data_IF_228987315597
#
_entry.id   IF_228987315597
#
_cell.length_a   1.000
_cell.length_b   1.000
_cell.length_c   1.000
_cell.angle_alpha   90.00
_cell.angle_beta   90.00
_cell.angle_gamma   90.00
#
_symmetry.space_group_name_H-M   'P 1'
#
loop_
_entity.id
_entity.type
_entity.pdbx_description
1 polymer ?
#
# COMPACT_ATOMS: atom_id res chain seq x y z
N UNK A 1 -27.23 -9.83 -16.96
CA UNK A 1 -28.46 -10.84 -16.68
C UNK A 1 -28.17 -11.28 -15.15
N UNK A 2 -27.06 -11.77 -14.42
CA UNK A 2 -26.65 -12.39 -13.24
C UNK A 2 -26.99 -11.17 -12.44
N UNK A 3 -26.77 -9.84 -12.71
CA UNK A 3 -27.21 -8.84 -11.37
C UNK A 3 -28.82 -8.79 -11.34
N UNK A 4 -29.05 -8.44 -12.75
CA UNK A 4 -30.87 -8.22 -12.77
C UNK A 4 -31.19 -9.75 -12.59
N UNK A 5 -30.76 -11.28 -12.02
CA UNK A 5 -31.36 -12.00 -11.68
C UNK A 5 -31.27 -11.79 -10.37
N UNK A 6 -29.98 -11.35 -9.37
CA UNK A 6 -29.88 -11.14 -8.27
C UNK A 6 -31.17 -10.15 -7.66
N UNK A 7 -30.57 -9.11 -8.44
CA UNK A 7 -32.00 -8.07 -8.13
C UNK A 7 -33.84 -8.79 -8.06
N UNK A 8 -34.25 -9.76 -9.15
CA UNK A 8 -35.21 -10.12 -9.35
C UNK A 8 -35.59 -11.02 -7.83
N UNK A 9 -34.23 -12.05 -7.64
CA UNK A 9 -34.33 -12.83 -6.49
C UNK A 9 -34.45 -12.30 -5.36
N UNK A 10 -33.90 -11.13 -4.96
CA UNK A 10 -33.98 -10.47 -4.23
C UNK A 10 -35.58 -9.88 -3.74
N UNK A 11 -36.50 -9.44 -4.68
CA UNK A 11 -37.29 -9.09 -4.93
C UNK A 11 -38.32 -10.22 -4.75
N UNK A 12 -38.37 -11.35 -5.22
CA UNK A 12 -39.22 -12.80 -5.18
C UNK A 12 -39.11 -12.85 -3.60
N UNK A 13 -37.77 -13.20 -2.98
CA UNK A 13 -37.65 -13.00 -1.56
C UNK A 13 -38.15 -12.44 -0.79
N UNK A 14 -38.36 -11.04 -1.00
CA UNK A 14 -39.41 -10.09 -0.34
C UNK A 14 -40.76 -10.40 -0.26
N UNK A 15 -41.00 -10.93 -1.27
CA UNK A 15 -42.51 -11.13 -1.43
C UNK A 15 -42.56 -12.22 -0.63
N UNK A 16 -42.15 -13.32 -0.92
CA UNK A 16 -42.66 -14.37 -0.60
C UNK A 16 -41.81 -14.60 1.06
N UNK A 17 -41.36 -13.96 1.62
CA UNK A 17 -40.61 -13.19 2.76
C UNK A 17 -39.83 -15.18 3.30
N UNK A 18 -39.32 -15.14 2.28
CA UNK A 18 -38.77 -16.47 2.06
C UNK A 18 -36.67 -16.74 2.24
N UNK A 19 -36.26 -16.63 3.48
CA UNK A 19 -35.05 -15.86 3.77
C UNK A 19 -33.74 -16.75 2.77
N UNK A 20 -34.02 -18.12 2.58
CA UNK A 20 -33.00 -18.74 1.82
C UNK A 20 -32.56 -17.86 0.00
N UNK A 21 -34.20 -17.14 -0.43
CA UNK A 21 -33.76 -17.04 -1.84
C UNK A 21 -32.87 -15.48 -1.72
N UNK A 22 -33.15 -14.62 -0.81
CA UNK A 22 -32.24 -13.16 -0.17
C UNK A 22 -31.11 -13.60 -0.09
N UNK A 23 -30.86 -14.80 0.63
CA UNK A 23 -29.20 -15.67 0.29
C UNK A 23 -28.68 -15.60 -0.64
N UNK A 24 -29.32 -16.49 -1.59
CA UNK A 24 -29.09 -16.80 -2.92
C UNK A 24 -28.68 -15.11 -3.95
N UNK A 25 -29.46 -14.16 -3.50
CA UNK A 25 -28.93 -12.50 -4.22
C UNK A 25 -27.31 -12.34 -4.23
N UNK A 26 -27.25 -12.08 -2.48
CA UNK A 26 -26.19 -11.68 -1.81
C UNK A 26 -24.85 -12.65 -2.11
N UNK A 27 -25.20 -13.74 -2.91
CA UNK A 27 -24.18 -15.16 -3.10
C UNK A 27 -23.79 -15.03 -4.58
N UNK A 28 -24.75 -14.67 -5.35
CA UNK A 28 -24.53 -14.61 -6.88
C UNK A 28 -23.96 -13.45 -7.07
N UNK A 29 -24.06 -11.85 -6.58
CA UNK A 29 -23.82 -10.69 -7.07
C UNK A 29 -22.18 -10.58 -7.16
N UNK A 30 -21.75 -11.26 -6.41
CA UNK A 30 -20.16 -11.40 -6.64
C UNK A 30 -19.26 -12.30 -7.22
N UNK A 31 -20.04 -13.54 -7.67
CA UNK A 31 -20.04 -14.64 -8.81
C UNK A 31 -19.79 -13.66 -9.87
N UNK A 32 -20.99 -12.87 -9.97
CA UNK A 32 -21.79 -11.97 -11.08
C UNK A 32 -20.83 -10.61 -11.58
N UNK A 33 -20.08 -10.37 -10.34
CA UNK A 33 -18.80 -8.97 -10.63
C UNK A 33 -17.48 -10.00 -10.99
N UNK A 34 -17.49 -11.22 -10.60
CA UNK A 34 -16.09 -11.21 -10.94
C UNK A 34 -16.18 -12.21 -12.95
N UNK A 35 -17.34 -12.60 -13.09
CA UNK A 35 -17.81 -12.99 -14.19
C UNK A 35 -18.04 -11.67 -15.44
N UNK A 36 -18.00 -10.54 -14.90
CA UNK A 36 -18.20 -9.37 -15.59
C UNK A 36 -16.60 -8.87 -15.99
N UNK A 37 -15.52 -8.95 -14.62
CA UNK A 37 -14.08 -8.87 -14.93
C UNK A 37 -13.73 -10.09 -16.24
N UNK A 38 -13.97 -10.75 -15.74
CA UNK A 38 -13.54 -11.88 -17.27
C UNK A 38 -13.72 -11.66 -18.44
N UNK A 39 -15.28 -11.08 -18.26
CA UNK A 39 -15.75 -10.76 -19.60
C UNK A 39 -15.52 -9.34 -20.26
N UNK A 40 -14.85 -8.59 -19.35
CA UNK A 40 -14.36 -7.30 -19.75
C UNK A 40 -12.56 -7.82 -20.43
N UNK A 41 -11.89 -8.30 -19.74
CA UNK A 41 -10.26 -9.03 -20.14
C UNK A 41 -10.81 -9.47 -21.11
N UNK A 42 -11.76 -10.53 -21.69
CA UNK A 42 -12.03 -11.06 -22.93
C UNK A 42 -12.31 -10.02 -24.24
N UNK A 43 -12.97 -9.21 -23.82
CA UNK A 43 -13.65 -8.16 -24.06
C UNK A 43 -13.03 -6.89 -24.67
N UNK A 44 -11.71 -6.59 -24.29
CA UNK A 44 -10.80 -5.61 -24.27
C UNK A 44 -10.21 -5.33 -25.35
N UNK A 45 -10.17 -6.25 -26.42
CA UNK A 45 -9.87 -6.39 -27.94
C UNK A 45 -11.06 -5.48 -28.55
N UNK A 46 -12.26 -5.73 -28.50
CA UNK A 46 -13.30 -5.04 -28.71
C UNK A 46 -13.98 -3.48 -28.43
N UNK A 47 -14.10 -3.07 -29.04
CA UNK A 47 -15.00 -1.57 -28.50
C UNK A 47 -16.14 -1.49 -27.80
N UNK A 48 -16.70 -2.11 -26.62
CA UNK A 48 -17.80 -2.22 -25.68
C UNK A 48 -17.28 -1.55 -24.55
N UNK A 49 -16.15 -0.56 -24.35
CA UNK A 49 -16.10 -0.05 -23.28
C UNK A 49 -16.94 1.34 -22.89
N UNK A 50 -17.17 1.93 -23.96
CA UNK A 50 -18.67 2.84 -23.52
C UNK A 50 -19.41 2.81 -22.33
N UNK A 51 -19.87 1.66 -22.58
CA UNK A 51 -21.30 0.71 -21.71
C UNK A 51 -20.40 0.34 -20.65
N UNK A 52 -19.32 -0.19 -20.27
CA UNK A 52 -18.87 -0.79 -19.03
C UNK A 52 -18.69 0.00 -18.02
N UNK A 53 -18.34 1.46 -18.48
CA UNK A 53 -18.81 2.16 -17.38
C UNK A 53 -20.34 2.18 -15.97
N UNK A 54 -21.18 2.26 -17.22
CA UNK A 54 -22.82 2.48 -17.24
C UNK A 54 -22.68 1.11 -16.58
N UNK A 55 -22.23 0.03 -17.16
CA UNK A 55 -22.61 -1.41 -16.37
C UNK A 55 -22.27 -1.83 -14.99
N UNK A 56 -20.67 -1.17 -14.26
CA UNK A 56 -20.06 -1.21 -13.27
C UNK A 56 -20.65 -0.46 -11.52
N UNK A 57 -21.22 1.34 -12.42
CA UNK A 57 -22.37 2.32 -11.87
C UNK A 57 -23.45 1.30 -11.52
N UNK A 58 -24.69 0.38 -12.45
CA UNK A 58 -24.88 -0.13 -11.92
C UNK A 58 -25.18 -1.26 -11.12
N UNK A 59 -23.86 -2.36 -11.33
CA UNK A 59 -22.97 -3.64 -10.39
C UNK A 59 -22.82 -3.00 -8.93
N UNK A 60 -22.33 -1.89 -9.05
CA UNK A 60 -21.65 -1.18 -7.67
C UNK A 60 -23.19 -0.46 -6.88
N UNK A 61 -24.17 -0.09 -7.45
CA UNK A 61 -25.28 0.46 -6.89
C UNK A 61 -26.48 -0.60 -6.50
N UNK A 62 -26.25 -1.80 -7.72
CA UNK A 62 -26.74 -2.90 -6.71
C UNK A 62 -26.47 -3.61 -6.11
N UNK A 63 -25.08 -3.35 -6.24
CA UNK A 63 -24.62 -4.58 -4.66
C UNK A 63 -25.22 -3.60 -3.54
N UNK A 64 -24.60 -2.38 -3.24
CA UNK A 64 -25.10 -1.42 -2.15
C UNK A 64 -26.58 -1.22 -1.84
N UNK A 65 -27.54 -1.24 -2.78
CA UNK A 65 -29.33 -1.80 -2.88
C UNK A 65 -29.42 -2.74 -1.71
N UNK A 66 -28.53 -3.79 -2.27
CA UNK A 66 -28.79 -5.40 -1.93
C UNK A 66 -28.33 -4.94 -0.25
N UNK A 67 -27.25 -4.91 -0.06
CA UNK A 67 -26.58 -4.66 1.24
C UNK A 67 -27.48 -3.97 2.00
N UNK A 68 -28.19 -2.41 1.95
CA UNK A 68 -28.85 -1.82 2.09
C UNK A 68 -30.40 -2.62 2.46
N UNK A 69 -30.96 -3.39 1.45
CA UNK A 69 -32.36 -4.06 1.84
C UNK A 69 -31.75 -4.99 2.77
N UNK A 70 -30.75 -5.59 3.13
CA UNK A 70 -30.61 -6.66 3.89
C UNK A 70 -29.91 -6.16 5.05
N UNK A 71 -30.17 -5.12 5.35
CA UNK A 71 -29.73 -4.15 6.82
C UNK A 71 -30.22 -4.57 7.99
N UNK A 72 -31.50 -4.69 8.03
CA UNK A 72 -32.37 -5.37 9.22
C UNK A 72 -32.18 -6.87 9.21
N UNK A 73 -31.56 -8.02 8.73
CA UNK A 73 -31.48 -9.50 9.10
C UNK A 73 -30.15 -8.95 10.18
N UNK A 74 -30.01 -8.92 11.25
CA UNK A 74 -29.68 -8.45 12.17
C UNK A 74 -28.36 -9.59 12.48
N UNK A 75 -28.67 -11.24 12.28
CA UNK A 75 -28.06 -11.90 12.84
C UNK A 75 -27.71 -13.04 11.78
N UNK A 76 -27.59 -12.75 10.61
CA UNK A 76 -26.82 -14.07 9.27
C UNK A 76 -25.70 -13.45 9.98
N UNK A 77 -24.40 -14.47 9.57
CA UNK A 77 -23.01 -14.55 9.25
C UNK A 77 -23.10 -14.16 7.65
N UNK A 78 -24.29 -14.30 7.02
CA UNK A 78 -23.75 -14.12 5.51
C UNK A 78 -24.10 -12.42 5.34
N UNK A 79 -24.94 -11.83 5.87
CA UNK A 79 -24.79 -10.70 5.98
C UNK A 79 -23.30 -10.00 6.02
N UNK A 80 -22.79 -10.04 8.07
CA UNK A 80 -21.34 -10.00 7.89
C UNK A 80 -20.54 -10.29 7.17
N UNK A 81 -20.74 -11.27 6.30
CA UNK A 81 -19.67 -11.66 5.13
C UNK A 81 -20.00 -10.79 3.93
N UNK A 82 -20.90 -10.56 3.66
CA UNK A 82 -21.29 -9.77 2.45
C UNK A 82 -20.80 -8.17 2.51
N UNK A 83 -20.52 -7.62 4.03
CA UNK A 83 -19.99 -6.23 4.46
C UNK A 83 -18.70 -6.52 4.30
N UNK A 84 -18.30 -7.43 4.35
CA UNK A 84 -16.68 -7.33 4.50
C UNK A 84 -15.59 -8.21 3.12
N UNK A 85 -17.07 -8.78 2.04
CA UNK A 85 -16.64 -8.89 1.12
C UNK A 85 -16.51 -7.68 0.08
N UNK A 86 -17.32 -6.49 0.28
CA UNK A 86 -17.55 -5.27 -0.31
C UNK A 86 -15.92 -4.66 -0.72
N UNK A 87 -15.25 -4.51 0.27
CA UNK A 87 -14.00 -3.41 -0.15
C UNK A 87 -13.06 -3.90 -1.51
N UNK A 88 -13.43 -5.45 -1.55
CA UNK A 88 -12.97 -6.49 -2.74
C UNK A 88 -13.52 -5.95 -3.44
N UNK A 89 -14.44 -6.52 -3.63
CA UNK A 89 -15.49 -6.13 -4.86
C UNK A 89 -15.66 -4.97 -5.48
N UNK A 90 -15.36 -4.17 -4.71
CA UNK A 90 -15.52 -2.44 -5.33
C UNK A 90 -14.61 -2.10 -6.21
N UNK A 91 -13.06 -2.87 -5.14
CA UNK A 91 -11.96 -2.53 -5.54
C UNK A 91 -11.05 -3.23 -6.73
N UNK A 92 -11.74 -4.54 -6.81
CA UNK A 92 -11.46 -5.27 -8.23
C UNK A 92 -12.28 -5.14 -9.35
N UNK A 93 -13.61 -4.25 -9.28
CA UNK A 93 -14.49 -3.21 -10.28
C UNK A 93 -13.46 -2.34 -10.78
N UNK A 94 -13.56 -1.40 -10.07
CA UNK A 94 -12.71 0.26 -9.87
C UNK A 94 -11.08 0.08 -10.37
N UNK A 95 -10.77 -1.02 -10.18
CA UNK A 95 -8.96 -1.21 -10.57
C UNK A 95 -9.25 -2.13 -12.00
N UNK A 96 -9.84 -2.27 -12.06
CA UNK A 96 -10.18 -3.21 -13.73
C UNK A 96 -9.90 -2.48 -14.60
N UNK A 97 -10.98 -1.63 -14.05
CA UNK A 97 -11.33 -0.21 -15.13
C UNK A 97 -10.80 0.78 -15.07
N UNK A 98 -10.29 1.37 -13.89
CA UNK A 98 -9.49 2.59 -14.27
C UNK A 98 -8.18 2.37 -14.86
N UNK A 99 -7.75 0.68 -14.99
CA UNK A 99 -6.49 0.31 -15.89
C UNK A 99 -6.62 0.44 -17.11
N UNK A 100 -7.83 -0.27 -17.77
CA UNK A 100 -8.04 -0.79 -18.85
C UNK A 100 -8.51 0.77 -19.54
N UNK A 101 -9.22 1.78 -19.11
CA UNK A 101 -9.67 2.77 -19.41
C UNK A 101 -7.65 4.10 -19.54
N UNK A 102 -7.54 3.58 -18.38
CA UNK A 102 -6.18 4.59 -18.99
C UNK A 102 -5.21 4.51 -19.75
N UNK A 103 -4.97 2.86 -20.02
CA UNK A 103 -4.08 1.82 -20.99
C UNK A 103 -4.54 2.49 -22.86
N UNK A 104 -5.88 2.75 -22.61
CA UNK A 104 -5.92 3.09 -23.68
C UNK A 104 -5.96 4.80 -24.23
N UNK A 105 -5.77 5.29 -23.33
CA UNK A 105 -5.44 7.22 -23.12
C UNK A 105 -3.93 7.42 -23.33
N UNK A 106 -3.12 6.55 -22.30
CA UNK A 106 -1.84 6.82 -22.00
C UNK A 106 -1.12 5.51 -21.69
N UNK A 107 -0.63 5.08 -23.64
CA UNK A 107 -0.37 3.55 -23.62
C UNK A 107 1.05 3.50 -22.98
N UNK A 108 1.50 3.89 -22.06
CA UNK A 108 2.66 3.67 -20.99
C UNK A 108 2.30 2.68 -19.42
N UNK A 109 2.84 2.43 -19.15
CA UNK A 109 2.23 1.13 -18.46
C UNK A 109 2.27 1.68 -17.01
N UNK A 110 2.95 2.46 -16.81
CA UNK A 110 3.27 3.31 -15.35
C UNK A 110 1.57 3.99 -14.83
N UNK A 111 0.95 5.10 -15.67
CA UNK A 111 -0.31 5.37 -15.20
C UNK A 111 -1.22 4.39 -15.21
N UNK A 112 -1.17 2.98 -15.99
CA UNK A 112 -2.52 2.30 -16.04
C UNK A 112 -2.57 1.36 -14.81
N UNK A 113 -1.19 1.10 -14.29
CA UNK A 113 -0.75 0.55 -13.26
C UNK A 113 -1.49 1.26 -12.04
N UNK A 114 -1.12 2.60 -12.20
CA UNK A 114 -1.09 3.41 -10.80
C UNK A 114 -2.02 3.60 -10.61
N UNK A 115 -3.01 3.80 -11.76
CA UNK A 115 -4.47 4.37 -10.86
C UNK A 115 -5.05 3.35 -10.77
N UNK A 116 -4.83 1.98 -11.63
CA UNK A 116 -5.44 0.61 -11.14
C UNK A 116 -5.67 -0.02 -9.20
N UNK A 117 -4.14 0.80 -9.29
CA UNK A 117 -3.58 0.26 -7.79
C UNK A 117 -4.34 1.88 -6.68
N UNK A 118 -4.16 2.83 -7.43
CA UNK A 118 -4.96 4.12 -6.30
C UNK A 118 -6.70 3.89 -6.27
N UNK A 119 -7.28 2.89 -7.27
CA UNK A 119 -8.50 2.88 -6.77
C UNK A 119 -9.31 1.77 -5.76
N UNK A 120 -8.30 0.93 -5.54
CA UNK A 120 -8.63 -0.14 -3.67
C UNK A 120 -7.80 0.78 -3.21
N UNK A 121 -6.90 1.32 -2.88
CA UNK A 121 -6.58 2.49 -1.66
C UNK A 121 -7.91 3.55 -1.31
N UNK A 122 -8.53 4.13 -2.83
CA UNK A 122 -8.90 5.25 -2.40
C UNK A 122 -10.46 4.76 -2.20
N UNK A 123 -10.84 2.95 -2.11
CA UNK A 123 -12.17 2.52 -1.73
C UNK A 123 -11.59 2.54 0.02
N UNK A 124 -10.54 1.57 0.09
CA UNK A 124 -10.17 1.59 1.77
C UNK A 124 -9.95 2.95 2.21
N UNK A 125 -9.41 4.29 1.53
CA UNK A 125 -9.74 5.86 2.46
C UNK A 125 -11.43 5.83 2.53
N UNK A 126 -11.96 6.36 1.26
CA UNK A 126 -13.49 6.06 1.69
C UNK A 126 -14.11 5.51 2.59
N UNK A 127 -13.47 3.99 3.02
CA UNK A 127 -14.31 3.03 4.32
C UNK A 127 -13.77 3.58 5.46
N UNK A 128 -12.59 3.70 5.20
CA UNK A 128 -12.03 4.62 6.99
C UNK A 128 -12.90 6.06 7.11
N UNK A 129 -12.96 6.93 6.14
CA UNK A 129 -13.60 7.87 6.22
C UNK A 129 -15.34 8.07 6.48
N UNK A 130 -15.93 6.64 5.93
CA UNK A 130 -17.20 6.60 6.52
C UNK A 130 -17.10 6.07 7.76
N UNK A 131 -16.23 4.96 8.57
CA UNK A 131 -16.47 4.50 9.34
C UNK A 131 -16.22 5.46 10.57
N UNK A 132 -15.52 6.53 9.82
CA UNK A 132 -15.17 7.85 11.21
C UNK A 132 -16.21 8.78 11.45
N UNK A 133 -17.31 8.49 9.90
CA UNK A 133 -18.58 9.52 10.43
C UNK A 133 -18.87 8.53 10.60
N UNK A 134 -19.15 7.46 11.13
CA UNK A 134 -20.72 6.66 11.60
C UNK A 134 -21.47 6.67 10.16
N UNK A 135 -20.90 6.29 9.30
CA UNK A 135 -21.94 6.33 8.29
C UNK A 135 -22.25 4.96 7.57
N UNK A 136 -23.14 4.67 6.75
CA UNK A 136 -23.45 3.29 6.16
C UNK A 136 -22.17 3.12 4.92
N UNK A 137 -21.59 2.42 4.56
CA UNK A 137 -22.35 0.70 4.64
C UNK A 137 -20.99 0.30 5.92
N UNK A 138 -20.19 1.16 6.71
CA UNK A 138 -19.39 0.46 7.37
C UNK A 138 -20.33 0.81 8.82
N UNK A 139 -21.30 1.52 8.98
CA UNK A 139 -21.75 1.41 10.52
C UNK A 139 -22.76 -0.04 11.26
N UNK A 140 -23.05 -1.00 10.16
CA UNK A 140 -24.12 -1.88 10.43
C UNK A 140 -23.46 -3.22 10.96
N UNK A 141 -22.26 -3.37 9.98
CA UNK A 141 -21.84 -4.85 10.31
C UNK A 141 -19.81 -4.41 10.30
N UNK A 142 -19.78 -3.38 11.52
CA UNK A 142 -18.14 -2.33 11.16
C UNK A 142 -16.86 -2.97 11.38
N UNK A 143 -17.01 -4.21 12.17
CA UNK A 143 -15.96 -4.99 12.55
C UNK A 143 -15.52 -5.92 11.13
N UNK A 144 -16.80 -6.41 10.28
CA UNK A 144 -16.61 -7.50 9.30
C UNK A 144 -16.02 -5.99 8.09
N UNK A 145 -16.82 -5.04 7.87
CA UNK A 145 -16.32 -4.71 6.93
C UNK A 145 -14.92 -3.52 7.29
N UNK A 146 -14.76 -3.69 8.33
CA UNK A 146 -12.88 -3.67 8.90
C UNK A 146 -11.92 -4.54 7.97
N UNK A 147 -12.12 -5.95 8.73
CA UNK A 147 -11.69 -6.70 8.47
C UNK A 147 -11.36 -7.33 7.08
N UNK A 148 -12.65 -6.97 6.34
CA UNK A 148 -12.94 -6.90 4.69
C UNK A 148 -11.76 -6.16 4.33
N UNK A 149 -11.37 -5.01 4.61
CA UNK A 149 -10.73 -4.37 4.09
C UNK A 149 -8.97 -4.83 3.89
N UNK A 150 -9.07 -5.75 5.01
CA UNK A 150 -7.39 -6.67 5.63
C UNK A 150 -6.21 -7.10 4.32
N UNK A 151 -7.06 -7.82 3.31
CA UNK A 151 -7.05 -8.62 2.23
C UNK A 151 -6.41 -7.93 1.21
N UNK A 152 -7.47 -6.25 0.95
CA UNK A 152 -7.45 -5.59 -0.13
C UNK A 152 -6.23 -4.59 0.00
N UNK A 153 -5.53 -4.47 1.35
CA UNK A 153 -4.43 -3.72 2.23
C UNK A 153 -3.02 -4.95 1.87
N UNK A 154 -3.59 -5.96 2.03
CA UNK A 154 -2.50 -6.50 1.78
C UNK A 154 -1.87 -7.09 0.94
N UNK A 155 -3.04 -7.23 -0.59
CA UNK A 155 -2.96 -6.95 -1.79
C UNK A 155 -1.86 -5.97 -2.28
N UNK A 156 -2.25 -4.80 -2.03
CA UNK A 156 -1.85 -3.65 -2.26
C UNK A 156 -0.17 -3.72 -1.51
N UNK A 157 -0.11 -3.86 -0.47
CA UNK A 157 1.28 -3.64 0.30
C UNK A 157 2.13 -4.60 -0.44
N UNK A 158 1.87 -5.90 -1.16
CA UNK A 158 2.92 -6.78 -1.65
C UNK A 158 2.88 -6.28 -3.51
N UNK A 159 1.94 -5.67 -3.87
CA UNK A 159 1.57 -4.62 -5.18
C UNK A 159 3.02 -3.78 -5.22
N UNK A 160 2.70 -2.82 -4.27
CA UNK A 160 3.25 -1.72 -3.69
C UNK A 160 5.51 -2.68 -3.82
N UNK A 161 5.51 -3.54 -2.95
CA UNK A 161 6.74 -4.09 -2.88
C UNK A 161 7.21 -4.51 -4.47
N UNK A 162 6.59 -5.23 -4.92
CA UNK A 162 6.83 -5.46 -6.24
C UNK A 162 7.18 -4.68 -6.89
N UNK A 163 6.01 -3.36 -7.41
CA UNK A 163 6.36 -2.33 -8.54
C UNK A 163 7.12 -1.70 -7.57
N UNK A 164 7.94 -1.60 -6.59
CA UNK A 164 9.15 -0.72 -6.12
C UNK A 164 10.55 -1.62 -6.62
N UNK A 165 10.35 -2.05 -7.44
CA UNK A 165 11.86 -2.93 -8.37
C UNK A 165 11.34 -3.77 -9.46
N UNK A 166 10.20 -3.42 -9.63
CA UNK A 166 10.23 -4.07 -11.08
C UNK A 166 9.64 -3.05 -12.31
N UNK A 167 9.36 -1.92 -11.51
CA UNK A 167 8.76 -0.96 -12.33
C UNK A 167 10.15 0.51 -12.56
N UNK A 168 10.71 1.12 -13.56
CA UNK A 168 11.10 2.35 -13.93
C UNK A 168 10.22 3.47 -13.17
N UNK A 169 8.55 3.73 -13.50
CA UNK A 169 8.26 4.52 -12.67
C UNK A 169 7.97 6.20 -14.33
N UNK A 170 8.33 5.44 -15.15
CA UNK A 170 8.46 6.73 -16.07
C UNK A 170 6.92 7.41 -16.44
N UNK A 171 6.54 8.75 -15.90
CA UNK A 171 5.82 9.32 -16.01
C UNK A 171 5.24 10.05 -17.12
N UNK A 172 5.95 9.45 -18.18
CA UNK A 172 5.57 10.23 -19.45
C UNK A 172 4.06 10.03 -20.09
N UNK A 173 3.35 11.34 -20.30
CA UNK A 173 4.01 12.65 -20.97
C UNK A 173 4.65 13.36 -20.05
N UNK A 174 4.46 13.09 -18.92
CA UNK A 174 5.18 14.40 -17.97
C UNK A 174 6.75 14.22 -18.07
N UNK A 175 7.06 15.23 -16.98
CA UNK A 175 9.55 14.73 -16.68
C UNK A 175 8.65 14.24 -15.73
N UNK A 176 9.72 12.75 -15.35
CA UNK A 176 10.10 12.67 -14.45
C UNK A 176 10.78 13.57 -13.59
N UNK A 177 9.77 13.79 -11.87
CA UNK A 177 10.28 14.12 -10.87
C UNK A 177 10.39 13.17 -9.83
N UNK A 178 11.16 13.18 -8.79
CA UNK A 178 11.17 12.14 -7.61
C UNK A 178 10.30 12.07 -6.43
N UNK A 179 9.52 11.09 -6.32
CA UNK A 179 8.41 11.77 -5.29
C UNK A 179 6.97 11.75 -6.15
N UNK A 180 7.01 12.43 -7.18
CA UNK A 180 5.74 12.88 -7.97
C UNK A 180 5.45 12.03 -9.30
N UNK A 181 5.99 10.59 -8.84
CA UNK A 181 5.65 9.95 -10.16
C UNK A 181 4.20 9.52 -9.51
N UNK A 182 3.04 9.20 -10.97
CA UNK A 182 2.23 8.78 -10.44
C UNK A 182 2.40 7.43 -9.34
N UNK A 183 3.38 6.34 -9.60
CA UNK A 183 3.74 5.13 -8.66
C UNK A 183 3.51 6.14 -7.47
N UNK A 184 4.59 6.46 -7.44
CA UNK A 184 5.20 7.28 -6.05
C UNK A 184 3.67 7.83 -4.76
N UNK A 185 3.07 8.62 -6.12
CA UNK A 185 2.05 9.09 -5.28
C UNK A 185 1.36 8.01 -4.73
N UNK A 186 0.63 7.00 -5.93
CA UNK A 186 -0.15 5.89 -5.03
C UNK A 186 0.80 4.64 -4.31
N UNK A 187 1.86 4.65 -4.01
CA UNK A 187 2.61 3.98 -3.55
C UNK A 187 2.43 4.52 -1.76
N UNK A 188 2.44 5.83 -1.96
CA UNK A 188 2.25 6.96 -0.41
C UNK A 188 0.90 6.80 -0.21
N UNK A 189 -0.12 6.45 -0.48
CA UNK A 189 -1.32 6.65 -0.68
C UNK A 189 -2.00 5.19 -0.14
N UNK A 190 -1.30 4.28 -0.53
CA UNK A 190 -1.66 2.92 -0.22
C UNK A 190 -1.37 2.89 0.97
N UNK A 191 0.12 3.44 1.99
CA UNK A 191 0.17 3.38 2.82
C UNK A 191 -0.24 4.18 3.52
N UNK A 192 -1.24 5.88 3.35
CA UNK A 192 -1.77 6.09 4.52
C UNK A 192 -3.12 6.16 4.56
N UNK A 193 -3.60 5.06 3.61
CA UNK A 193 -4.78 4.35 3.32
C UNK A 193 -4.70 2.87 4.54
N UNK A 194 -3.33 2.34 4.66
CA UNK A 194 -3.14 0.94 5.63
C UNK A 194 -3.43 1.16 6.54
N UNK A 195 -2.36 2.49 6.99
CA UNK A 195 -2.35 3.36 8.23
C UNK A 195 -3.24 3.70 8.73
N UNK A 196 -4.53 4.17 8.22
CA UNK A 196 -5.72 4.51 8.88
C UNK A 196 -6.30 3.28 9.32
N UNK A 197 -6.65 2.37 8.02
CA UNK A 197 -7.33 1.32 8.37
C UNK A 197 -6.18 0.67 9.73
N UNK A 198 -5.79 0.63 10.09
CA UNK A 198 -4.57 0.01 11.33
C UNK A 198 -4.99 0.32 12.69
N UNK A 199 -5.53 1.34 12.67
CA UNK A 199 -5.50 3.17 13.68
C UNK A 199 -7.04 2.85 13.66
N UNK A 200 -7.37 2.83 12.75
CA UNK A 200 -9.34 2.14 13.45
C UNK A 200 -9.29 0.76 13.41
N UNK A 201 -8.91 -0.03 13.04
CA UNK A 201 -8.87 -1.67 13.76
C UNK A 201 -8.32 -1.97 15.20
N UNK A 202 -6.87 -0.83 14.94
CA UNK A 202 -6.31 -0.86 16.94
C UNK A 202 -7.42 -0.42 17.79
N UNK A 203 -8.53 0.39 17.59
CA UNK A 203 -9.92 1.36 18.30
C UNK A 203 -10.71 0.32 18.41
N UNK A 204 -10.97 -0.32 16.97
CA UNK A 204 -12.45 -0.94 16.91
C UNK A 204 -12.51 -2.75 17.36
N UNK A 205 -11.50 -3.30 16.98
CA UNK A 205 -11.30 -4.81 17.37
C UNK A 205 -9.82 -5.02 17.82
N UNK A 206 -9.44 -4.50 19.00
CA UNK A 206 -7.91 -4.36 19.94
C UNK A 206 -7.61 -5.96 20.25
N UNK A 207 -8.68 -6.98 19.68
CA UNK A 207 -8.37 -8.10 19.89
C UNK A 207 -7.02 -8.73 18.69
N UNK A 208 -8.35 -8.72 17.38
CA UNK A 208 -7.66 -8.66 16.17
C UNK A 208 -6.04 -7.89 15.83
N UNK A 209 -6.22 -6.60 16.17
CA UNK A 209 -4.50 -5.84 16.37
C UNK A 209 -3.43 -6.56 16.97
N UNK A 210 -4.05 -6.86 18.12
CA UNK A 210 -2.79 -7.69 18.75
C UNK A 210 -2.71 -9.16 18.49
N UNK A 211 -3.20 -10.01 17.48
CA UNK A 211 -2.98 -10.95 17.46
C UNK A 211 -1.92 -10.84 15.65
N UNK A 212 -2.18 -9.34 14.96
CA UNK A 212 -1.10 -9.32 13.88
C UNK A 212 -0.07 -9.24 14.93
N UNK A 213 0.33 -8.67 16.31
CA UNK A 213 1.48 -8.91 16.70
C UNK A 213 2.46 -7.76 16.09
N UNK A 214 2.57 -7.19 14.70
CA UNK A 214 3.28 -6.64 14.00
C UNK A 214 3.43 -5.22 14.75
N UNK A 215 4.41 -4.83 14.89
CA UNK A 215 4.99 -3.29 15.33
C UNK A 215 4.07 -2.58 13.94
N UNK A 216 3.20 -2.18 13.97
CA UNK A 216 2.72 -0.97 12.76
C UNK A 216 3.60 -0.04 12.50
N UNK A 217 4.12 0.68 13.21
CA UNK A 217 5.30 1.84 13.24
C UNK A 217 6.80 1.42 12.65
N UNK A 218 6.84 -0.52 13.10
CA UNK A 218 8.14 -0.33 11.99
C UNK A 218 7.68 -1.40 10.90
N UNK A 219 6.47 -1.66 10.55
CA UNK A 219 6.30 -1.86 9.33
C UNK A 219 6.30 -0.85 8.35
N UNK A 220 5.28 0.52 9.05
CA UNK A 220 5.35 1.13 8.21
C UNK A 220 6.82 2.06 7.78
N UNK A 221 7.66 2.04 8.89
CA UNK A 221 9.19 2.01 8.92
C UNK A 221 9.75 1.85 7.62
N UNK A 222 9.42 0.41 8.16
CA UNK A 222 10.20 -0.68 6.82
C UNK A 222 9.49 -0.10 5.00
N UNK A 223 8.16 -0.50 4.66
CA UNK A 223 7.59 0.22 3.96
C UNK A 223 8.11 1.30 3.22
N UNK A 224 8.18 2.67 4.07
CA UNK A 224 8.93 4.02 4.25
C UNK A 224 10.42 4.03 3.51
N UNK A 225 11.01 3.20 3.92
CA UNK A 225 12.64 2.76 4.17
C UNK A 225 12.47 2.17 2.12
N UNK A 226 12.02 1.06 2.06
CA UNK A 226 12.13 0.23 0.62
C UNK A 226 11.59 1.42 -0.09
N UNK A 227 10.39 2.07 -0.23
CA UNK A 227 10.17 2.83 -0.68
C UNK A 227 10.90 4.02 -1.28
N UNK A 228 11.32 4.35 -0.12
CA UNK A 228 12.67 5.39 -0.48
C UNK A 228 14.09 5.37 -1.41
N UNK A 229 14.40 3.79 -1.27
CA UNK A 229 15.17 3.44 -1.54
C UNK A 229 14.70 2.96 -3.26
N UNK A 230 13.59 2.52 -4.04
CA UNK A 230 13.06 2.54 -4.57
C UNK A 230 13.53 4.08 -5.67
N UNK A 231 12.69 4.94 -4.90
CA UNK A 231 13.10 6.08 -5.67
C UNK A 231 14.40 7.24 -5.83
N UNK A 232 15.03 6.79 -4.82
CA UNK A 232 16.47 7.07 -5.43
C UNK A 232 16.76 5.82 -6.56
N UNK A 233 16.74 4.90 -6.57
CA UNK A 233 17.26 3.77 -7.64
C UNK A 233 16.72 4.34 -9.09
N UNK A 234 15.17 4.48 -9.09
CA UNK A 234 14.51 5.37 -10.28
C UNK A 234 15.21 6.65 -10.62
N UNK A 235 15.27 7.64 -9.70
CA UNK A 235 16.04 8.56 -9.90
C UNK A 235 17.18 8.86 -10.24
N UNK A 236 18.53 7.35 -10.00
CA UNK A 236 19.52 7.54 -10.55
C UNK A 236 19.19 7.17 -12.12
N UNK A 237 18.46 5.72 -12.33
CA UNK A 237 17.91 5.57 -13.91
C UNK A 237 17.24 6.96 -14.74
N UNK A 238 16.28 7.53 -14.23
CA UNK A 238 16.16 8.65 -14.89
C UNK A 238 16.68 9.92 -15.52
N UNK A 239 18.08 10.21 -14.31
CA UNK A 239 18.89 10.92 -14.62
C UNK A 239 20.46 10.61 -15.25
N UNK A 240 20.75 9.26 -14.86
CA UNK A 240 21.68 9.29 -14.91
C UNK A 240 22.04 7.88 -16.52
N UNK A 241 20.64 7.87 -17.18
CA UNK A 241 20.56 6.64 -18.14
C UNK A 241 21.11 4.98 -17.82
N UNK A 242 20.94 4.90 -16.18
CA UNK A 242 22.04 3.71 -16.23
C UNK A 242 20.14 2.47 -16.42
N UNK A 243 20.38 1.22 -17.37
CA UNK A 243 19.12 0.89 -17.69
C UNK A 243 18.34 0.10 -16.21
N UNK A 244 17.03 0.19 -16.16
CA UNK A 244 16.24 0.03 -14.78
C UNK A 244 16.30 -2.37 -14.99
N UNK A 245 17.57 -2.92 -15.04
CA UNK A 245 17.72 -3.98 -15.16
C UNK A 245 18.17 -4.51 -13.81
N UNK A 246 17.98 -5.69 -13.42
CA UNK A 246 18.62 -6.17 -11.65
C UNK A 246 20.22 -5.74 -11.77
N UNK A 247 20.66 -6.35 -12.86
CA UNK A 247 22.05 -6.40 -12.99
C UNK A 247 22.83 -5.18 -13.48
N UNK A 248 22.08 -4.67 -14.14
CA UNK A 248 22.70 -3.22 -14.54
C UNK A 248 22.82 -2.23 -13.16
N UNK A 249 21.67 -2.03 -12.31
CA UNK A 249 21.41 -1.51 -11.05
C UNK A 249 22.51 -1.94 -10.13
N UNK A 250 22.66 -3.27 -10.24
CA UNK A 250 23.23 -3.73 -8.84
C UNK A 250 24.69 -3.40 -9.38
N UNK A 251 25.25 -3.65 -10.68
CA UNK A 251 26.60 -3.24 -11.00
C UNK A 251 26.99 -1.65 -10.84
N UNK A 252 26.29 -1.21 -10.71
CA UNK A 252 26.58 0.51 -11.36
C UNK A 252 26.69 1.16 -9.94
N UNK A 253 27.93 1.38 -9.71
CA UNK A 253 28.91 2.34 -8.92
C UNK A 253 27.99 3.24 -8.51
N UNK A 254 27.09 4.19 -9.24
CA UNK A 254 26.44 5.35 -8.83
C UNK A 254 25.41 5.26 -8.06
N UNK A 255 24.40 4.11 -8.53
CA UNK A 255 23.49 3.49 -7.86
C UNK A 255 24.10 3.16 -6.62
N UNK A 256 25.00 2.28 -6.14
CA UNK A 256 25.46 2.05 -4.87
C UNK A 256 26.05 3.16 -3.99
N UNK A 257 26.55 4.31 -4.80
CA UNK A 257 26.69 5.25 -3.37
C UNK A 257 25.44 6.33 -3.23
N UNK A 258 24.68 6.56 -4.28
CA UNK A 258 23.33 7.07 -4.10
C UNK A 258 22.34 6.35 -3.25
N UNK A 259 22.34 5.24 -2.91
CA UNK A 259 21.54 4.38 -1.92
C UNK A 259 22.53 4.62 -0.70
N UNK A 260 23.75 4.42 -0.87
CA UNK A 260 24.55 4.46 0.72
C UNK A 260 24.36 6.08 1.39
N UNK A 261 24.16 7.05 0.83
CA UNK A 261 24.20 8.27 0.73
C UNK A 261 23.05 8.59 1.22
N UNK A 262 21.39 8.16 0.44
CA UNK A 262 20.53 8.18 0.91
C UNK A 262 20.05 7.14 1.94
N UNK A 263 20.14 6.33 2.17
CA UNK A 263 20.73 5.46 3.85
C UNK A 263 21.17 6.27 4.20
N UNK A 264 22.65 6.70 4.53
CA UNK A 264 23.13 7.71 5.37
C UNK A 264 22.09 9.29 5.80
N UNK A 265 21.43 9.68 5.26
CA UNK A 265 20.67 10.58 5.35
C UNK A 265 19.09 9.82 6.55
N UNK A 266 18.71 8.76 6.22
CA UNK A 266 17.64 8.77 6.43
C UNK A 266 17.95 8.02 8.03
N UNK A 267 19.72 7.39 7.95
CA UNK A 267 20.07 6.76 9.89
C UNK A 267 20.37 8.55 10.33
N UNK A 268 20.51 9.61 9.79
CA UNK A 268 21.01 10.65 10.45
C UNK A 268 19.59 10.94 10.96
N UNK A 269 18.71 11.61 10.21
CA UNK A 269 17.15 12.09 10.69
C UNK A 269 17.05 11.27 11.67
N UNK A 270 17.05 9.74 11.35
CA UNK A 270 16.12 8.80 12.36
C UNK A 270 16.61 8.98 13.36
N UNK A 271 18.04 9.44 13.58
CA UNK A 271 18.94 9.33 15.21
C UNK A 271 18.26 10.52 15.70
N UNK A 272 18.67 11.49 14.69
CA UNK A 272 18.15 12.83 15.17
C UNK A 272 16.88 12.99 15.86
N UNK A 273 16.18 12.89 15.32
CA UNK A 273 14.34 12.91 15.67
C UNK A 273 14.06 12.06 16.78
N UNK A 274 14.64 10.54 17.03
CA UNK A 274 15.01 9.56 17.87
C UNK A 274 15.61 10.42 19.54
N UNK A 275 16.92 10.45 19.15
CA UNK A 275 17.17 11.81 20.30
C UNK A 275 16.38 12.86 20.81
N UNK A 276 15.94 13.80 20.12
CA UNK A 276 14.61 14.62 20.16
C UNK A 276 13.40 14.49 20.99
N UNK A 277 12.93 13.41 20.31
CA UNK A 277 11.88 12.53 21.13
C UNK A 277 11.88 11.48 22.27
N UNK A 278 13.07 11.14 22.75
CA UNK A 278 13.83 10.60 23.75
C UNK A 278 13.41 8.78 22.97
N UNK A 279 13.42 8.50 22.04
CA UNK A 279 12.93 7.60 21.52
C UNK A 279 14.19 6.43 21.51
N UNK A 280 14.49 5.91 22.66
CA UNK A 280 16.05 5.22 22.62
C UNK A 280 16.16 3.86 21.97
N UNK A 281 14.88 2.92 21.45
CA UNK A 281 14.84 1.84 20.32
C UNK A 281 14.91 2.66 19.03
N UNK A 282 14.07 3.57 18.86
CA UNK A 282 14.68 4.08 17.35
C UNK A 282 16.09 4.53 16.78
N UNK A 283 16.80 5.53 18.27
CA UNK A 283 17.84 5.65 17.78
C UNK A 283 19.00 4.72 17.54
N UNK A 284 18.82 3.24 17.85
CA UNK A 284 19.39 2.17 18.43
C UNK A 284 18.91 1.44 16.59
N UNK A 285 17.87 1.58 16.10
CA UNK A 285 17.98 1.22 14.68
C UNK A 285 18.57 2.14 13.56
N UNK A 286 18.35 3.79 13.79
CA UNK A 286 18.93 4.50 13.03
C UNK A 286 20.50 4.42 13.48
N UNK A 287 21.46 4.00 14.14
CA UNK A 287 22.46 3.14 14.56
C UNK A 287 22.97 2.49 13.94
N UNK A 288 22.02 1.36 14.09
CA UNK A 288 22.33 0.41 13.32
C UNK A 288 22.25 0.32 12.00
N UNK A 289 21.40 1.18 11.21
CA UNK A 289 21.57 1.05 9.74
C UNK A 289 22.78 2.20 9.04
N UNK A 290 23.08 2.76 10.23
CA UNK A 290 24.26 3.48 9.96
C UNK A 290 25.67 2.78 10.29
N UNK A 291 25.73 1.78 11.13
CA UNK A 291 26.82 0.73 11.41
C UNK A 291 26.76 -0.02 9.94
N UNK A 292 25.87 -0.74 9.44
CA UNK A 292 25.36 -1.32 8.25
C UNK A 292 25.64 -0.41 7.14
N UNK A 293 25.93 0.81 6.49
CA UNK A 293 26.35 1.66 5.74
C UNK A 293 28.39 1.52 6.02
N UNK A 294 28.25 1.77 6.99
CA UNK A 294 29.76 1.35 7.37
C UNK A 294 30.42 0.39 6.64
N UNK A 295 29.88 -0.85 7.91
CA UNK A 295 30.49 -2.22 7.19
C UNK A 295 30.42 -2.37 5.48
N UNK A 296 29.20 -2.07 4.96
CA UNK A 296 28.94 -2.00 3.57
C UNK A 296 30.17 -0.98 2.52
N UNK A 297 30.79 0.02 2.93
CA UNK A 297 31.90 1.14 2.60
C UNK A 297 32.87 0.25 2.70
N UNK A 298 33.07 -0.56 3.48
CA UNK A 298 34.35 -1.48 4.18
C UNK A 298 34.28 -3.04 2.93
N UNK A 299 33.30 -3.14 2.71
CA UNK A 299 33.02 -4.67 1.97
C UNK A 299 33.30 -4.20 0.64
N UNK A 300 32.66 -3.04 0.14
CA UNK A 300 32.93 -3.16 -1.60
C UNK A 300 33.49 -2.04 -2.06
N UNK A 301 34.04 -0.94 -1.38
CA UNK A 301 34.54 -0.22 -1.77
C UNK A 301 36.39 -0.25 -1.05
N UNK A 302 36.52 -0.89 -0.13
CA UNK A 302 37.95 -1.24 0.34
C UNK A 302 38.62 -2.48 -0.18
N UNK A 303 37.97 -3.07 -0.63
CA UNK A 303 38.71 -4.57 -1.70
C UNK A 303 39.48 -3.77 -3.00
N UNK A 304 39.09 -2.93 -3.25
CA UNK A 304 39.59 -2.45 -4.67
C UNK A 304 40.58 -1.00 -4.76
N UNK A 305 40.98 -0.79 -3.16
CA UNK A 305 41.62 0.32 -3.01
C UNK A 305 43.04 0.28 -2.65
N UNK A 306 43.81 1.04 -2.36
CA UNK A 306 45.09 0.73 -2.08
C UNK A 306 45.24 1.19 -0.77
N UNK A 307 46.34 0.94 0.09
CA UNK A 307 46.47 1.05 1.38
C UNK A 307 46.22 2.05 2.28
N UNK A 308 47.14 3.34 1.53
CA UNK A 308 46.98 4.44 2.56
C UNK A 308 45.36 5.33 1.89
N UNK A 309 44.82 4.96 1.11
CA UNK A 309 43.63 5.52 1.03
C UNK A 309 42.50 4.72 2.00
N UNK A 310 43.09 3.33 1.94
CA UNK A 310 41.78 2.85 3.33
C UNK A 310 42.13 3.35 4.03
N UNK A 311 43.52 3.89 4.55
CA UNK A 311 43.56 4.28 6.32
C UNK A 311 42.99 5.80 6.34
N UNK A 312 42.73 6.81 5.10
CA UNK A 312 42.29 7.90 5.02
C UNK A 312 40.90 7.60 5.17
N UNK A 313 39.83 6.79 4.96
CA UNK A 313 38.75 6.46 4.30
C UNK A 313 38.37 6.20 6.53
N UNK A 314 39.10 5.33 6.59
CA UNK A 314 38.75 4.78 7.98
C UNK A 314 38.52 5.90 9.00
N UNK A 315 39.62 6.92 9.09
CA UNK A 315 39.49 8.06 10.03
C UNK A 315 38.44 9.02 9.57
N UNK A 316 38.29 9.26 8.32
CA UNK A 316 36.86 10.29 8.13
C UNK A 316 35.66 9.75 8.16
N UNK A 317 35.66 8.24 7.96
CA UNK A 317 34.62 7.49 8.91
C UNK A 317 34.54 7.81 9.83
N UNK A 318 35.45 7.19 11.08
CA UNK A 318 35.42 7.17 12.38
C UNK A 318 35.35 8.97 12.98
N UNK A 319 35.89 9.75 12.22
CA UNK A 319 35.22 11.32 12.52
C UNK A 319 33.82 11.42 12.21
N UNK A 320 32.82 11.45 11.35
CA UNK A 320 31.82 11.37 10.99
C UNK A 320 30.74 10.40 12.02
N UNK A 321 31.60 9.64 12.82
CA UNK A 321 30.19 8.77 13.57
C UNK A 321 30.88 8.98 15.03
N UNK A 322 32.19 10.05 15.05
CA UNK A 322 32.26 10.89 16.26
C UNK A 322 31.22 12.03 16.58
N UNK A 323 31.28 12.87 15.22
CA UNK A 323 30.53 13.75 15.34
C UNK A 323 29.11 13.54 15.17
N UNK A 324 28.82 12.63 14.70
CA UNK A 324 27.23 12.05 14.67
C UNK A 324 26.80 11.75 16.19
N UNK A 325 27.44 11.16 17.05
CA UNK A 325 27.77 10.90 18.08
C UNK A 325 27.47 11.81 19.07
N UNK A 326 28.23 12.94 18.87
CA UNK A 326 28.06 14.06 19.65
C UNK A 326 26.91 14.91 19.51
N UNK A 327 26.64 15.06 18.11
CA UNK A 327 25.66 15.71 17.86
C UNK A 327 23.80 15.09 18.13
N UNK A 328 23.99 13.65 18.14
CA UNK A 328 22.97 12.74 18.55
C UNK A 328 22.80 11.92 19.79
N UNK A 329 22.87 12.85 21.22
CA UNK A 329 23.29 11.53 21.72
C UNK A 329 22.16 10.61 22.38
N UNK A 330 22.91 9.67 22.55
CA UNK A 330 21.93 8.62 23.20
C UNK A 330 20.66 9.32 24.47
N UNK A 331 19.82 8.62 23.81
CA UNK A 331 18.17 8.77 25.19
C UNK A 331 18.80 8.60 26.51
N UNK A 332 18.16 8.82 27.45
CA UNK A 332 18.69 8.02 28.49
C UNK A 332 17.79 7.49 29.19
N UNK A 333 18.08 6.18 30.17
CA UNK A 333 17.07 4.60 29.98
C UNK A 333 16.10 5.80 31.63
N UNK A 334 14.21 5.41 31.12
CA UNK A 334 14.06 5.30 32.05
C UNK A 334 13.66 4.67 32.84
N UNK A 335 14.66 4.99 34.35
CA UNK A 335 14.58 3.97 35.71
C UNK A 335 12.77 4.78 36.24
N UNK A 336 12.54 3.19 36.19
CA UNK A 336 11.32 3.35 37.28
C UNK A 336 11.77 2.98 38.67
N UNK A 337 11.73 4.00 39.41
CA UNK A 337 11.96 4.26 41.14
C UNK A 337 10.56 3.01 41.21
N UNK A 338 10.84 1.81 41.92
CA UNK A 338 10.00 1.43 42.51
C UNK A 338 9.68 2.39 44.05
N UNK A 339 8.11 2.87 44.08
CA UNK A 339 7.65 3.46 45.47
C UNK A 339 6.91 2.55 46.07
#
# INVERSE_FOLDING_TARGET
LLFIFALFLEFLGSRLRYWPVRFGALALAPFAACLWCVALVVASDHDPMYWAWAGWAYVSAAWLFLLWRNETTEHSSVSALAYGVTPLLLSSILGLTAHLAVERVVHTGVWALSVAALSPAAIVGIAMTLDARNRWPMLTFRRAALIGCEPVIVILAIWSFVFSFTSDGNPYPLPYVPLMTPLDLTQLFIVLAGTAWALRLRVRDRERFEVLSIPAGALLAAVLFVHLSAVCIRSVHHFADVPFDFDSLYASNLVQTSLSITWSVIALIVTALASRKKWRAIWFVGGALLALIVVKLFVVDLASIATVARIVSFLVVGLLLLLIGWVSPVPPRVVHVAS
#
